data_IF_014931085585
#
_entry.id   IF_014931085585
#
_cell.length_a   1.000
_cell.length_b   1.000
_cell.length_c   1.000
_cell.angle_alpha   90.00
_cell.angle_beta   90.00
_cell.angle_gamma   90.00
#
_symmetry.space_group_name_H-M   'P 1'
#
loop_
_entity.id
_entity.type
_entity.pdbx_description
1 polymer ?
#
# COMPACT_ATOMS: atom_id res chain seq x y z
N UNK A 1 -24.23 1.41 31.76
CA UNK A 1 -22.80 2.20 30.35
C UNK A 1 -23.13 1.64 29.12
N UNK A 2 -22.66 2.80 28.14
CA UNK A 2 -22.89 2.66 26.58
C UNK A 2 -21.83 1.73 26.29
N UNK A 3 -22.21 0.84 25.06
CA UNK A 3 -21.39 0.44 24.31
C UNK A 3 -20.35 0.88 23.88
N UNK A 4 -19.59 2.06 23.69
CA UNK A 4 -18.39 2.81 23.86
C UNK A 4 -17.92 2.72 25.08
N UNK A 5 -18.50 2.80 26.12
CA UNK A 5 -17.80 2.66 27.74
C UNK A 5 -17.15 0.98 27.67
N UNK A 6 -18.11 0.03 27.37
CA UNK A 6 -17.50 -1.28 27.31
C UNK A 6 -16.34 -1.74 26.34
N UNK A 7 -16.54 -1.17 25.27
CA UNK A 7 -15.82 -1.27 23.71
C UNK A 7 -13.98 -0.18 25.01
N UNK A 8 -14.39 0.34 25.03
CA UNK A 8 -12.72 1.49 26.10
C UNK A 8 -12.27 0.27 27.12
N UNK A 9 -13.16 -0.50 27.94
CA UNK A 9 -12.22 -1.36 28.63
C UNK A 9 -11.62 -2.44 28.28
N UNK A 10 -12.22 -3.31 27.29
CA UNK A 10 -11.40 -4.28 26.54
C UNK A 10 -10.18 -3.98 25.21
N UNK A 11 -10.28 -2.95 24.85
CA UNK A 11 -9.36 -2.16 24.11
C UNK A 11 -8.06 -2.45 25.31
N UNK A 12 -8.38 -1.62 26.58
CA UNK A 12 -7.13 -1.29 27.42
C UNK A 12 -6.78 -3.08 27.68
N UNK A 13 -7.58 -4.16 28.20
CA UNK A 13 -7.26 -5.40 28.31
C UNK A 13 -6.06 -5.99 27.51
N UNK A 14 -6.54 -5.63 25.80
CA UNK A 14 -5.78 -6.02 24.51
C UNK A 14 -4.36 -5.89 24.30
N UNK A 15 -4.10 -4.26 25.18
CA UNK A 15 -2.48 -3.55 25.18
C UNK A 15 -1.77 -4.05 26.53
N UNK A 16 -2.31 -4.34 27.39
CA UNK A 16 -1.17 -4.67 28.38
C UNK A 16 -1.04 -6.10 28.09
N UNK A 17 -1.87 -7.35 27.42
CA UNK A 17 -1.17 -8.37 26.91
C UNK A 17 0.14 -8.29 25.88
N UNK A 18 -0.20 -7.54 24.95
CA UNK A 18 0.40 -7.39 24.05
C UNK A 18 1.78 -6.51 24.27
N UNK A 19 1.44 -5.26 25.10
CA UNK A 19 3.09 -5.00 25.36
C UNK A 19 4.05 -5.31 26.35
N UNK A 20 3.30 -6.28 27.27
CA UNK A 20 4.00 -7.27 28.09
C UNK A 20 5.20 -8.10 27.98
N UNK A 21 4.83 -8.47 26.50
CA UNK A 21 5.94 -9.35 26.13
C UNK A 21 7.23 -8.96 25.52
N UNK A 22 7.17 -7.70 24.92
CA UNK A 22 8.27 -7.42 24.24
C UNK A 22 8.65 -5.21 24.74
N UNK A 23 9.45 -5.74 25.29
CA UNK A 23 9.95 -4.21 25.73
C UNK A 23 11.79 -5.04 25.27
N UNK A 24 12.11 -4.66 24.58
CA UNK A 24 13.76 -5.40 23.83
C UNK A 24 13.76 -4.67 22.31
N UNK A 25 14.27 -3.39 22.42
CA UNK A 25 15.24 -2.73 20.90
C UNK A 25 14.06 -2.45 19.86
N UNK A 26 14.53 -1.54 19.14
CA UNK A 26 15.57 -0.21 19.22
C UNK A 26 15.01 0.57 17.81
N UNK A 27 15.46 1.67 18.21
CA UNK A 27 15.00 2.77 16.76
C UNK A 27 14.21 2.57 16.04
N UNK A 28 13.04 3.81 16.11
CA UNK A 28 12.72 4.05 15.14
C UNK A 28 11.91 5.55 15.56
N UNK A 29 12.73 6.42 14.30
CA UNK A 29 12.40 8.33 14.81
C UNK A 29 11.43 8.30 15.33
N UNK A 30 11.46 9.35 16.31
CA UNK A 30 10.43 9.95 16.72
C UNK A 30 8.95 10.48 15.48
N UNK A 31 7.70 9.71 15.45
CA UNK A 31 7.23 10.41 14.79
C UNK A 31 5.96 9.58 13.69
N UNK A 32 6.18 8.10 13.90
CA UNK A 32 5.94 7.34 12.56
C UNK A 32 4.67 6.05 13.90
N UNK A 33 3.34 6.36 13.64
CA UNK A 33 2.54 6.06 14.05
C UNK A 33 1.33 6.88 13.77
N UNK A 34 0.90 6.51 12.82
CA UNK A 34 -1.05 6.59 13.17
C UNK A 34 -1.26 5.28 13.92
N UNK A 35 -0.80 5.51 15.07
CA UNK A 35 -1.18 4.98 16.56
C UNK A 35 -1.58 5.57 17.52
N UNK A 36 -2.18 6.56 17.52
CA UNK A 36 -3.22 7.23 19.06
C UNK A 36 -2.55 6.63 20.01
N UNK A 37 -1.78 6.48 20.55
CA UNK A 37 -1.32 5.83 21.89
C UNK A 37 -2.38 6.19 22.84
N UNK A 38 -3.09 7.21 22.82
CA UNK A 38 -3.52 7.03 24.19
C UNK A 38 -5.00 7.56 24.53
N UNK A 39 -6.20 7.65 22.87
CA UNK A 39 -7.62 7.89 23.05
C UNK A 39 -8.23 6.78 22.35
N UNK A 40 -7.95 6.60 20.89
CA UNK A 40 -9.04 5.40 20.44
C UNK A 40 -9.33 6.40 19.33
N UNK A 41 -9.36 5.74 17.76
CA UNK A 41 -10.16 6.68 16.80
C UNK A 41 -8.45 7.91 16.81
N UNK A 42 -7.96 7.42 15.79
CA UNK A 42 -6.98 8.15 14.27
C UNK A 42 -8.37 8.02 13.18
N UNK A 43 -9.36 9.03 12.91
CA UNK A 43 -10.31 9.42 12.70
C UNK A 43 -9.44 9.72 10.63
N UNK A 44 -8.31 8.72 10.82
CA UNK A 44 -7.72 8.91 9.31
C UNK A 44 -8.51 7.83 8.38
N UNK A 45 -9.41 8.65 7.29
CA UNK A 45 -9.76 7.77 5.99
C UNK A 45 -8.77 7.65 5.09
N UNK A 46 -9.38 6.58 4.21
CA UNK A 46 -8.20 7.00 2.30
C UNK A 46 -8.56 5.57 2.20
N UNK A 47 -8.29 5.71 0.49
CA UNK A 47 -8.78 4.32 0.13
C UNK A 47 -6.72 3.66 -0.07
N UNK A 48 -6.86 2.73 -0.66
CA UNK A 48 -5.66 1.98 -1.59
C UNK A 48 -5.46 2.46 -3.22
N UNK A 49 -4.58 2.66 -3.68
CA UNK A 49 -4.12 3.08 -5.09
C UNK A 49 -3.01 2.21 -5.15
N UNK A 50 -3.40 0.98 -6.54
CA UNK A 50 -2.23 0.47 -7.10
C UNK A 50 -1.93 0.58 -8.21
N UNK A 51 -0.18 0.18 -8.69
CA UNK A 51 -0.23 0.71 -9.69
C UNK A 51 1.05 -0.52 -10.54
N UNK A 52 -0.06 -0.98 -11.06
CA UNK A 52 0.66 -2.15 -12.32
C UNK A 52 1.49 -1.70 -12.76
N UNK A 53 1.66 -0.95 -13.75
CA UNK A 53 2.50 -0.15 -14.69
C UNK A 53 4.20 -0.36 -14.27
N UNK A 54 4.20 -0.34 -12.90
CA UNK A 54 5.56 -0.72 -12.09
C UNK A 54 5.63 -2.01 -11.57
N UNK A 55 4.99 -3.39 -11.77
CA UNK A 55 5.03 -4.36 -10.79
C UNK A 55 6.25 -5.26 -12.14
N UNK A 56 7.01 -6.20 -11.14
CA UNK A 56 7.29 -6.86 -12.24
C UNK A 56 7.07 -8.02 -13.17
N UNK A 57 7.46 -8.04 -13.92
CA UNK A 57 6.82 -8.97 -15.55
C UNK A 57 7.99 -10.04 -15.37
N UNK A 58 7.23 -11.50 -15.10
CA UNK A 58 8.41 -12.48 -14.55
C UNK A 58 8.78 -12.98 -16.41
N UNK A 59 9.31 -14.06 -16.51
CA UNK A 59 10.24 -14.54 -17.71
C UNK A 59 9.36 -15.79 -18.06
N UNK A 60 9.43 -15.81 -19.11
CA UNK A 60 8.89 -16.95 -19.62
C UNK A 60 9.08 -18.79 -19.05
N UNK A 61 10.22 -18.85 -18.82
CA UNK A 61 11.23 -19.47 -17.78
C UNK A 61 10.89 -19.41 -16.31
N UNK A 62 10.23 -18.38 -15.91
CA UNK A 62 10.12 -18.60 -14.04
C UNK A 62 8.93 -17.07 -14.45
N UNK A 63 7.88 -17.57 -13.54
CA UNK A 63 6.90 -16.78 -13.78
C UNK A 63 6.78 -15.53 -12.53
N UNK A 64 6.77 -14.39 -12.50
CA UNK A 64 6.80 -13.81 -11.05
C UNK A 64 5.12 -13.06 -11.21
N UNK A 65 5.11 -13.09 -9.87
CA UNK A 65 4.10 -12.10 -9.60
C UNK A 65 3.87 -11.50 -8.29
N UNK A 66 4.06 -10.22 -8.44
CA UNK A 66 3.87 -9.14 -7.67
C UNK A 66 3.00 -9.04 -7.05
N UNK A 67 1.37 -9.22 -7.37
CA UNK A 67 0.40 -9.20 -6.46
C UNK A 67 -0.57 -10.34 -5.92
N UNK A 68 -0.69 -11.01 -5.03
CA UNK A 68 -1.44 -12.28 -4.72
C UNK A 68 -2.96 -11.21 -4.34
N UNK A 69 -4.10 -11.89 -4.61
CA UNK A 69 -5.28 -11.78 -3.60
C UNK A 69 -6.33 -12.77 -2.93
N UNK A 70 -6.86 -12.36 -1.84
CA UNK A 70 -7.84 -13.19 -0.93
C UNK A 70 -8.76 -12.15 -1.57
N UNK A 71 -10.35 -12.56 -1.73
CA UNK A 71 -11.69 -12.00 -1.75
C UNK A 71 -12.03 -12.93 -1.21
N UNK A 72 -12.74 -12.65 0.33
CA UNK A 72 -13.39 -13.26 1.13
C UNK A 72 -14.77 -12.44 1.43
N UNK A 73 -15.86 -13.01 0.99
CA UNK A 73 -17.04 -12.35 0.27
C UNK A 73 -17.33 -10.52 -0.08
N UNK A 74 -16.06 -10.46 -0.84
CA UNK A 74 -15.83 -9.26 -1.09
C UNK A 74 -16.75 -9.41 -2.68
N UNK A 75 -17.32 -8.18 -2.53
CA UNK A 75 -18.36 -7.64 -3.78
C UNK A 75 -18.23 -6.46 -4.14
N UNK A 76 -17.17 -6.96 -5.85
CA UNK A 76 -17.29 -5.62 -6.33
C UNK A 76 -18.38 -4.44 -6.47
N UNK A 77 -19.44 -4.68 -6.17
CA UNK A 77 -20.74 -3.63 -6.06
C UNK A 77 -20.34 -3.04 -4.84
N UNK A 78 -19.84 -2.88 -3.86
CA UNK A 78 -19.78 -2.38 -2.91
C UNK A 78 -19.07 -0.98 -3.44
N UNK A 79 -18.14 -0.72 -4.32
CA UNK A 79 -16.86 0.61 -4.54
C UNK A 79 -17.45 1.12 -5.55
N UNK A 80 -17.24 2.65 -5.99
CA UNK A 80 -17.89 3.26 -6.63
C UNK A 80 -17.53 2.97 -8.22
N UNK A 81 -18.02 2.90 -9.40
CA UNK A 81 -17.87 2.25 -10.82
C UNK A 81 -17.00 3.09 -11.67
N UNK A 82 -16.56 4.52 -11.21
CA UNK A 82 -16.16 5.55 -11.85
C UNK A 82 -14.68 5.56 -11.63
N UNK A 83 -13.56 5.07 -12.38
CA UNK A 83 -12.23 5.55 -12.42
C UNK A 83 -11.78 5.68 -13.36
N UNK A 84 -11.42 6.57 -14.25
CA UNK A 84 -10.23 6.97 -15.06
C UNK A 84 -9.42 6.15 -14.64
N UNK A 85 -8.83 4.81 -15.23
CA UNK A 85 -7.68 4.12 -14.96
C UNK A 85 -6.45 4.53 -15.74
N UNK A 86 -5.01 4.66 -15.27
CA UNK A 86 -4.47 5.15 -16.51
C UNK A 86 -4.15 4.55 -17.08
N UNK A 87 -4.00 4.83 -18.59
CA UNK A 87 -3.56 3.50 -20.14
C UNK A 87 -2.46 2.57 -19.43
N UNK A 88 -1.86 2.91 -19.31
CA UNK A 88 -0.28 1.92 -18.63
C UNK A 88 -0.11 1.44 -17.41
N UNK A 89 -1.53 1.65 -16.50
CA UNK A 89 -1.66 0.60 -15.56
C UNK A 89 -2.59 -0.38 -16.28
N UNK A 90 -3.88 -0.53 -17.12
CA UNK A 90 -4.76 -1.05 -17.99
C UNK A 90 -4.60 -1.87 -18.66
N UNK A 91 -2.87 -1.81 -19.79
CA UNK A 91 -2.41 -2.45 -20.51
C UNK A 91 -2.09 -3.59 -19.20
N UNK A 92 -1.50 -3.65 -18.32
CA UNK A 92 -0.88 -4.37 -17.73
C UNK A 92 -1.70 -5.30 -16.42
N UNK A 93 -3.20 -5.12 -16.76
CA UNK A 93 -4.49 -6.11 -16.53
C UNK A 93 -4.30 -7.31 -17.69
N UNK A 94 -3.67 -8.44 -17.20
CA UNK A 94 -4.26 -9.66 -18.49
C UNK A 94 -5.80 -10.03 -18.05
N UNK A 95 -5.62 -10.08 -19.17
CA UNK A 95 -7.17 -10.92 -18.79
C UNK A 95 -7.74 -12.49 -17.56
N UNK A 96 -8.57 -12.15 -17.28
CA UNK A 96 -8.91 -12.74 -15.90
C UNK A 96 -7.89 -12.49 -15.11
N UNK A 97 -7.03 -11.48 -14.78
CA UNK A 97 -6.60 -11.10 -13.49
C UNK A 97 -7.48 -11.27 -11.91
N UNK A 98 -7.04 -11.48 -11.35
CA UNK A 98 -8.02 -11.89 -9.97
C UNK A 98 -7.70 -10.70 -9.10
N UNK A 99 -6.91 -9.79 -9.57
CA UNK A 99 -6.64 -8.52 -8.81
C UNK A 99 -7.21 -7.02 -9.88
N UNK A 100 -7.70 -7.93 -10.60
CA UNK A 100 -8.17 -6.10 -12.24
C UNK A 100 -9.05 -5.19 -11.08
N UNK A 101 -9.79 -5.96 -10.35
CA UNK A 101 -11.13 -4.98 -9.51
C UNK A 101 -10.34 -4.23 -8.73
N UNK A 102 -9.30 -4.05 -8.28
CA UNK A 102 -8.25 -3.17 -7.10
C UNK A 102 -7.50 -2.21 -8.65
N UNK A 103 -7.99 -2.40 -9.38
CA UNK A 103 -7.12 -1.08 -10.32
C UNK A 103 -8.58 -0.38 -11.58
N UNK A 104 -8.94 -1.11 -11.57
CA UNK A 104 -10.25 -0.85 -12.56
C UNK A 104 -11.11 -0.03 -12.22
N UNK A 105 -11.03 0.19 -10.39
CA UNK A 105 -12.04 0.94 -9.75
C UNK A 105 -11.44 1.56 -8.93
N UNK A 106 -12.36 2.84 -8.48
CA UNK A 106 -11.53 3.66 -7.57
C UNK A 106 -12.15 2.76 -6.33
N UNK A 107 -11.51 2.88 -5.32
CA UNK A 107 -11.21 1.85 -3.93
C UNK A 107 -12.19 3.13 -2.92
N UNK A 108 -13.01 2.60 -2.25
CA UNK A 108 -13.99 3.88 -1.38
C UNK A 108 -12.88 3.78 -0.27
N UNK A 109 -13.09 5.52 0.39
CA UNK A 109 -12.39 6.02 1.48
C UNK A 109 -13.14 4.99 2.43
N UNK A 110 -11.96 4.74 3.77
CA UNK A 110 -12.25 4.04 4.55
C UNK A 110 -11.46 4.21 5.76
N UNK A 111 -11.43 3.81 6.90
CA UNK A 111 -10.76 3.66 8.21
C UNK A 111 -9.27 3.33 7.74
N UNK A 112 -8.27 4.33 7.97
CA UNK A 112 -6.94 3.86 7.58
C UNK A 112 -6.02 2.88 8.87
N UNK A 113 -5.68 2.24 9.03
CA UNK A 113 -4.77 1.19 9.53
C UNK A 113 -3.64 0.89 9.43
N UNK A 114 -2.44 1.12 10.19
CA UNK A 114 -1.27 0.55 9.65
C UNK A 114 -0.34 -0.05 10.82
N UNK A 115 -0.08 -1.32 10.78
CA UNK A 115 0.65 -2.42 11.52
C UNK A 115 1.72 -2.79 11.03
N UNK A 116 2.92 -3.11 12.10
CA UNK A 116 4.04 -3.99 11.56
C UNK A 116 4.21 -4.85 12.12
N UNK A 117 4.34 -6.32 11.62
CA UNK A 117 4.87 -7.72 12.45
C UNK A 117 5.91 -8.07 11.60
N UNK A 118 7.05 -8.16 12.26
CA UNK A 118 8.44 -9.00 11.76
C UNK A 118 9.03 -8.01 10.12
N UNK A 119 9.05 -8.70 9.00
CA UNK A 119 9.58 -8.20 8.03
C UNK A 119 8.30 -7.46 7.12
N UNK A 120 6.88 -7.95 8.11
CA UNK A 120 5.55 -7.51 6.93
C UNK A 120 5.22 -5.77 7.57
N UNK A 121 4.43 -5.43 6.74
CA UNK A 121 3.74 -4.07 6.77
C UNK A 121 2.57 -4.43 6.62
N UNK A 122 1.00 -3.98 7.29
CA UNK A 122 -0.33 -3.89 7.04
C UNK A 122 -0.54 -2.78 6.73
N UNK A 123 -1.16 -2.73 5.34
CA UNK A 123 -1.84 -1.22 5.93
C UNK A 123 -3.06 -1.31 5.35
N UNK A 124 -4.10 -1.32 5.99
CA UNK A 124 -5.49 -1.76 6.37
C UNK A 124 -6.73 0.19 5.55
N UNK A 125 -7.10 0.07 4.65
CA UNK A 125 -8.24 1.34 4.13
C UNK A 125 -9.71 0.75 3.34
N UNK A 126 -10.24 1.01 4.11
CA UNK A 126 -11.82 0.44 3.60
C UNK A 126 -11.73 -0.99 3.77
N UNK A 127 -12.33 -1.78 3.05
CA UNK A 127 -12.80 -2.92 2.81
C UNK A 127 -11.12 -3.93 2.41
N UNK A 128 -10.37 -3.07 2.24
CA UNK A 128 -9.24 -3.77 2.11
C UNK A 128 -7.95 -3.92 3.13
N UNK A 129 -7.03 -4.73 3.01
CA UNK A 129 -5.55 -4.76 3.72
C UNK A 129 -4.37 -5.52 3.16
N UNK A 130 -3.66 -4.36 2.75
CA UNK A 130 -2.00 -4.55 2.02
C UNK A 130 -1.69 -4.92 2.80
N UNK A 131 -0.44 -6.33 2.87
CA UNK A 131 0.18 -6.71 3.48
C UNK A 131 1.43 -6.56 2.31
N UNK A 132 2.69 -5.64 2.66
CA UNK A 132 3.81 -5.55 2.14
C UNK A 132 5.24 -6.21 2.55
N UNK A 133 5.76 -7.15 1.89
CA UNK A 133 7.01 -7.42 2.40
C UNK A 133 7.87 -6.54 0.97
N UNK A 134 8.63 -5.86 1.56
CA UNK A 134 9.69 -5.25 1.19
C UNK A 134 10.93 -5.95 -0.02
N UNK A 135 11.10 -6.98 0.35
CA UNK A 135 12.19 -7.43 -0.22
C UNK A 135 13.65 -6.61 0.47
N UNK A 136 14.56 -6.82 -1.01
CA UNK A 136 15.74 -5.59 -0.28
C UNK A 136 16.21 -3.99 -0.30
N UNK A 137 14.99 -3.48 -1.43
CA UNK A 137 14.86 -2.90 -1.40
C UNK A 137 13.51 -1.37 -2.09
N UNK A 138 12.15 -2.08 -1.11
CA UNK A 138 11.49 -1.62 -0.53
C UNK A 138 11.46 -0.63 -0.06
N UNK A 139 10.84 0.20 -0.15
CA UNK A 139 10.18 1.43 0.51
C UNK A 139 9.19 1.98 0.91
N UNK A 140 8.62 2.50 2.20
CA UNK A 140 7.44 2.68 2.37
C UNK A 140 7.58 4.45 2.51
N UNK A 141 7.28 5.12 1.76
CA UNK A 141 7.59 6.85 2.18
C UNK A 141 6.17 7.85 1.73
N UNK A 142 6.02 8.53 3.27
CA UNK A 142 4.96 8.71 3.56
C UNK A 142 5.26 10.60 2.63
N UNK A 143 4.29 11.10 2.28
CA UNK A 143 4.90 12.57 1.66
C UNK A 143 3.21 13.11 1.73
N UNK A 144 3.10 14.15 1.24
CA UNK A 144 2.18 15.23 1.08
C UNK A 144 1.39 14.96 -0.36
N UNK A 145 0.17 14.79 0.05
CA UNK A 145 -1.13 14.68 -1.42
C UNK A 145 -0.47 15.37 -2.31
N UNK A 146 0.42 16.81 -2.39
CA UNK A 146 0.18 17.20 -3.32
C UNK A 146 1.68 16.92 -4.24
N UNK A 147 2.65 16.08 -3.18
CA UNK A 147 3.97 15.51 -3.62
C UNK A 147 3.97 14.21 -4.23
N UNK A 148 2.76 13.33 -3.95
CA UNK A 148 2.62 12.05 -4.37
C UNK A 148 1.71 12.54 -6.34
N UNK A 149 0.71 13.41 -5.71
CA UNK A 149 0.51 13.58 -7.46
C UNK A 149 1.47 13.83 -8.30
N UNK A 150 2.33 14.57 -7.63
CA UNK A 150 2.89 15.05 -8.76
C UNK A 150 3.90 13.83 -9.12
N UNK A 151 4.67 13.23 -7.88
CA UNK A 151 4.78 11.80 -8.84
C UNK A 151 4.11 11.01 -9.51
N UNK A 152 2.94 10.85 -9.21
CA UNK A 152 2.25 9.59 -9.97
C UNK A 152 1.98 10.03 -11.55
N UNK A 153 1.91 11.80 -11.55
CA UNK A 153 1.17 12.39 -12.98
C UNK A 153 2.20 12.02 -14.37
N UNK A 154 3.60 11.75 -14.14
CA UNK A 154 4.06 11.78 -15.18
C UNK A 154 5.15 9.97 -15.15
N UNK A 155 4.97 9.97 -16.27
CA UNK A 155 5.48 8.57 -16.50
C UNK A 155 6.37 8.24 -17.32
N UNK A 156 7.36 7.82 -17.09
CA UNK A 156 8.61 7.36 -18.70
C UNK A 156 9.06 6.05 -18.65
N UNK A 157 8.97 5.87 -19.52
CA UNK A 157 9.38 4.28 -20.35
C UNK A 157 10.69 4.14 -19.85
N UNK A 158 10.89 3.09 -19.59
CA UNK A 158 12.23 2.09 -19.07
C UNK A 158 13.17 2.36 -20.50
N UNK A 159 14.88 2.55 -19.72
CA UNK A 159 15.76 2.67 -20.94
C UNK A 159 16.28 1.37 -21.90
N UNK A 160 14.99 0.59 -21.75
CA UNK A 160 15.71 -0.60 -23.07
C UNK A 160 15.06 -0.05 -23.55
N UNK A 161 16.03 -0.80 -24.83
CA UNK A 161 16.05 -0.47 -26.71
C UNK A 161 14.57 -0.98 -27.55
N UNK A 162 14.62 -2.52 -26.56
CA UNK A 162 13.74 -3.47 -26.96
C UNK A 162 11.76 -2.91 -26.34
N UNK A 163 11.38 -2.68 -27.14
CA UNK A 163 10.11 -1.12 -27.41
C UNK A 163 9.00 -2.03 -26.01
N UNK A 164 8.76 -3.48 -25.73
CA UNK A 164 7.98 -4.32 -24.82
C UNK A 164 8.45 -4.00 -23.42
N UNK A 165 10.03 -4.41 -22.99
CA UNK A 165 10.86 -4.21 -22.20
C UNK A 165 11.09 -2.59 -21.60
N UNK A 166 10.52 -1.85 -22.58
CA UNK A 166 10.66 0.29 -22.71
C UNK A 166 9.19 0.73 -22.02
N UNK A 167 8.24 -0.29 -22.43
CA UNK A 167 6.95 0.05 -22.31
C UNK A 167 6.78 -0.15 -20.23
N UNK A 168 7.91 -0.52 -19.59
CA UNK A 168 8.08 -0.54 -18.33
C UNK A 168 8.10 0.41 -17.71
N UNK A 169 6.96 1.16 -16.98
CA UNK A 169 6.98 2.57 -16.83
C UNK A 169 7.51 3.01 -15.38
N UNK A 170 8.01 3.85 -15.42
CA UNK A 170 8.41 4.51 -13.97
C UNK A 170 7.82 5.78 -14.18
N UNK A 171 7.68 6.44 -12.40
CA UNK A 171 6.84 7.23 -12.12
C UNK A 171 8.58 8.29 -12.06
N UNK A 172 8.21 9.56 -13.21
CA UNK A 172 9.36 10.58 -13.00
C UNK A 172 9.58 10.99 -11.51
N UNK A 173 10.83 11.19 -11.15
CA UNK A 173 11.23 11.22 -10.08
C UNK A 173 11.03 13.19 -9.83
N UNK A 174 10.53 14.39 -9.28
CA UNK A 174 10.84 15.40 -9.26
C UNK A 174 11.84 15.90 -8.14
N UNK A 175 12.59 17.25 -9.31
CA UNK A 175 13.68 17.66 -8.97
C UNK A 175 13.64 17.89 -7.37
N UNK A 176 12.76 18.44 -6.56
CA UNK A 176 13.07 18.28 -5.17
C UNK A 176 13.12 17.32 -4.32
N UNK A 177 12.68 16.09 -4.95
CA UNK A 177 13.30 15.05 -3.95
C UNK A 177 14.38 14.20 -4.52
N UNK A 178 15.13 14.76 -5.25
CA UNK A 178 16.80 14.37 -5.85
C UNK A 178 17.47 14.98 -5.13
N UNK A 179 18.66 14.44 -4.33
CA UNK A 179 19.60 14.90 -3.46
C UNK A 179 20.42 15.75 -4.29
N UNK A 180 21.48 16.29 -3.64
CA UNK A 180 22.63 17.71 -5.03
C UNK A 180 23.51 16.84 -5.59
N UNK A 181 23.38 15.12 -5.85
CA UNK A 181 24.62 14.67 -6.59
C UNK A 181 23.45 14.39 -7.69
N UNK A 182 22.12 13.71 -7.73
CA UNK A 182 21.49 13.36 -8.64
C UNK A 182 20.65 14.57 -9.09
N UNK A 183 20.77 15.56 -8.84
CA UNK A 183 20.11 16.82 -9.26
C UNK A 183 21.33 17.29 -10.59
N UNK A 184 22.66 17.19 -10.60
CA UNK A 184 23.42 17.27 -11.21
C UNK A 184 23.69 16.25 -12.84
N UNK A 185 23.26 15.16 -12.59
CA UNK A 185 22.72 14.04 -13.52
C UNK A 185 22.34 14.17 -14.66
N UNK A 186 22.39 14.59 -15.71
CA UNK A 186 21.46 14.74 -16.79
C UNK A 186 20.64 13.43 -17.39
N UNK A 187 20.73 12.54 -16.33
CA UNK A 187 20.08 11.41 -16.42
C UNK A 187 18.48 11.58 -15.60
N UNK A 188 17.56 11.14 -16.73
CA UNK A 188 16.25 11.05 -15.52
C UNK A 188 16.20 10.19 -14.70
N UNK A 189 15.52 11.15 -13.33
CA UNK A 189 16.03 9.99 -12.34
C UNK A 189 14.14 9.42 -12.29
N UNK A 190 14.03 8.47 -11.66
CA UNK A 190 12.91 7.56 -11.60
C UNK A 190 12.55 6.47 -10.53
N UNK A 191 11.29 6.64 -10.25
CA UNK A 191 10.69 5.73 -8.64
C UNK A 191 10.07 4.78 -9.46
N UNK A 192 9.74 3.62 -9.04
CA UNK A 192 8.54 2.70 -9.46
C UNK A 192 8.02 2.60 -7.68
N UNK A 193 6.55 3.26 -8.15
CA UNK A 193 5.47 2.99 -7.35
C UNK A 193 4.43 2.55 -7.68
N UNK A 194 4.78 1.31 -6.46
CA UNK A 194 3.62 -0.15 -6.72
C UNK A 194 2.11 0.05 -6.31
N UNK A 195 2.24 0.87 -4.97
CA UNK A 195 0.78 0.70 -4.06
C UNK A 195 1.03 2.25 -3.25
N UNK A 196 -0.35 2.69 -3.16
CA UNK A 196 -0.36 3.92 -2.06
C UNK A 196 -1.40 3.66 -1.00
N UNK A 197 -1.55 3.93 -0.01
CA UNK A 197 -2.73 4.23 0.99
C UNK A 197 -2.72 5.76 0.63
N UNK A 198 -3.52 6.59 0.35
CA UNK A 198 -3.92 8.00 -0.01
C UNK A 198 -5.16 8.34 1.15
N UNK A 199 -4.58 9.34 1.75
CA UNK A 199 -5.81 9.87 2.58
C UNK A 199 -6.00 11.35 2.21
N UNK A 200 -6.68 11.93 3.57
CA UNK A 200 -6.99 13.36 2.85
C UNK A 200 -5.79 14.58 2.77
N UNK A 201 -5.29 14.10 3.47
CA UNK A 201 -3.84 15.20 3.89
C UNK A 201 -2.54 14.58 3.30
N UNK A 202 -2.26 13.49 3.50
CA UNK A 202 -1.04 12.52 2.80
C UNK A 202 -1.43 11.14 2.00
N UNK A 203 -0.31 10.60 1.54
CA UNK A 203 0.42 9.18 1.08
C UNK A 203 1.46 8.54 1.29
N UNK A 204 1.08 7.42 1.74
CA UNK A 204 1.96 6.06 2.60
C UNK A 204 2.30 5.85 0.77
N UNK A 205 3.35 5.68 0.35
CA UNK A 205 3.73 5.13 -0.91
C UNK A 205 4.64 4.04 -0.59
N UNK A 206 3.88 3.05 -1.46
CA UNK A 206 4.73 1.36 -0.97
C UNK A 206 5.81 1.85 -2.87
N UNK A 207 6.92 1.98 -2.59
CA UNK A 207 8.55 1.81 -3.48
C UNK A 207 8.76 0.58 -3.98
N UNK A 208 10.09 0.32 -5.38
CA UNK A 208 10.74 -0.16 -4.66
C UNK A 208 11.69 -0.44 -6.29
N UNK A 209 12.86 -0.15 -6.59
CA UNK A 209 13.80 0.23 -7.37
C UNK A 209 13.80 -1.16 -8.16
N UNK A 210 13.85 -2.52 -7.77
CA UNK A 210 13.97 -3.58 -8.19
C UNK A 210 12.59 -4.26 -8.40
N UNK A 211 11.51 -3.98 -7.85
CA UNK A 211 10.21 -4.45 -8.21
C UNK A 211 10.03 -5.72 -7.39
N UNK A 212 10.91 -5.79 -6.49
CA UNK A 212 10.93 -7.26 -5.59
C UNK A 212 9.71 -6.92 -4.25
N UNK A 213 9.35 -5.75 -4.29
CA UNK A 213 8.50 -5.91 -3.73
C UNK A 213 7.22 -7.10 -3.63
N UNK A 214 6.52 -7.80 -2.55
CA UNK A 214 5.43 -8.62 -2.63
C UNK A 214 4.13 -7.94 -1.80
N UNK A 215 3.43 -8.07 -2.46
CA UNK A 215 1.40 -7.70 -2.05
C UNK A 215 0.92 -8.46 -2.29
N UNK A 216 0.70 -8.55 -0.91
CA UNK A 216 -1.21 -9.58 -0.91
C UNK A 216 -1.94 -8.51 -0.30
N UNK A 217 -3.38 -8.64 -1.01
CA UNK A 217 -4.18 -8.04 -0.91
C UNK A 217 -5.19 -8.94 -0.37
N UNK A 218 -5.86 -8.42 1.13
CA UNK A 218 -7.21 -9.25 1.43
C UNK A 218 -7.93 -8.54 2.06
N UNK A 219 -9.27 -8.79 0.45
CA UNK A 219 -10.47 -7.92 0.45
C UNK A 219 -11.68 -8.59 1.29
N UNK A 220 -12.48 -7.80 2.21
CA UNK A 220 -13.72 -8.29 2.87
C UNK A 220 -14.69 -7.31 2.81
N UNK A 221 -16.23 -8.16 2.40
CA UNK A 221 -17.00 -7.12 2.91
C UNK A 221 -17.39 -6.67 4.20
N UNK A 222 -17.40 -7.34 5.05
CA UNK A 222 -17.80 -6.94 6.48
C UNK A 222 -16.50 -7.46 7.26
N UNK A 223 -15.78 -6.11 8.29
CA UNK A 223 -15.36 -6.71 9.61
C UNK A 223 -16.03 -6.64 9.99
N UNK A 224 -16.68 -8.12 11.26
CA UNK A 224 -17.72 -8.41 11.76
C UNK A 224 -17.29 -7.67 13.17
N UNK A 225 -18.00 -6.32 13.94
CA UNK A 225 -17.40 -5.91 14.96
C UNK A 225 -16.56 -6.35 15.80
N UNK A 226 -15.59 -6.17 15.82
CA UNK A 226 -13.85 -6.90 16.18
C UNK A 226 -14.51 -7.34 17.13
N UNK A 227 -14.38 -8.84 16.46
CA UNK A 227 -14.47 -10.33 17.74
C UNK A 227 -14.22 -11.06 17.65
N UNK A 228 -12.42 -10.95 17.66
CA UNK A 228 -11.38 -12.16 17.52
C UNK A 228 -11.39 -12.36 16.39
N UNK A 229 -10.54 -12.09 15.09
CA UNK A 229 -10.00 -12.95 14.50
C UNK A 229 -8.23 -13.25 15.08
N UNK A 230 -8.16 -13.58 16.15
CA UNK A 230 -6.91 -14.01 16.87
C UNK A 230 -5.90 -14.29 15.56
N UNK A 231 -4.88 -13.76 16.08
CA UNK A 231 -3.23 -13.47 15.12
C UNK A 231 -2.62 -14.95 14.61
N UNK A 232 -3.56 -16.30 14.76
CA UNK A 232 -3.28 -17.58 14.41
C UNK A 232 -4.15 -17.70 12.91
N UNK A 233 -5.07 -17.11 12.66
CA UNK A 233 -6.06 -17.21 11.46
C UNK A 233 -5.73 -16.16 10.61
N UNK A 234 -4.23 -15.62 10.61
CA UNK A 234 -3.59 -14.95 9.54
C UNK A 234 -2.12 -15.31 9.23
N UNK A 235 -1.96 -16.94 9.57
CA UNK A 235 -0.47 -17.39 9.26
C UNK A 235 -1.22 -18.34 8.33
#
# INVERSE_FOLDING_TARGET
MSEAQVSNVKAHQIRNNLLDEHRGSGFYPEGWFIVDDVTGLCSCTGHLEFFPRTFAVGTDAKGYNTMSVDRWDYNNSLEPTDREVHPFDSRRIPPGADWAYLVEKKLEDGPVHIAVRGKYIVMCAGYHALVCHFGLEGNLTPMTLGDFRLLTRACVPGPNEDPDKAEITRSLLPKKFKNRAARKEKKLATVNVMAAVVTEEQAFVVSDFNRLTRLYVKSVFLMPPIGFISAEQWC
#
